data_IF_018467844290
#
_entry.id   IF_018467844290
#
_cell.length_a   1.000
_cell.length_b   1.000
_cell.length_c   1.000
_cell.angle_alpha   90.00
_cell.angle_beta   90.00
_cell.angle_gamma   90.00
#
_symmetry.space_group_name_H-M   'P 1'
#
loop_
_entity.id
_entity.type
_entity.pdbx_description
1 polymer ?
#
# COMPACT_ATOMS: atom_id res chain seq x y z
N UNK A 1 29.40 0.16 19.92
CA UNK A 1 29.10 0.27 21.04
C UNK A 1 28.43 -0.67 21.56
N UNK A 2 29.72 -0.57 23.06
CA UNK A 2 29.66 -1.56 23.95
C UNK A 2 28.43 -2.26 24.12
N UNK A 3 28.35 -3.29 24.66
CA UNK A 3 27.56 -4.51 24.99
C UNK A 3 28.16 -4.33 26.73
N UNK A 4 26.97 -3.19 27.25
CA UNK A 4 27.37 -3.82 28.95
C UNK A 4 26.70 -5.08 29.60
N UNK A 5 27.76 -6.19 29.96
CA UNK A 5 27.02 -6.99 30.49
C UNK A 5 26.66 -6.93 32.18
N UNK A 6 25.38 -7.18 32.44
CA UNK A 6 24.57 -7.64 33.98
C UNK A 6 25.08 -8.93 34.35
N UNK A 7 26.51 -8.69 35.49
CA UNK A 7 26.52 -9.48 36.43
C UNK A 7 25.52 -9.75 37.07
N UNK A 8 24.58 -10.79 37.17
CA UNK A 8 23.62 -11.33 38.47
C UNK A 8 24.61 -11.61 39.37
N UNK A 9 25.38 -11.29 40.64
CA UNK A 9 25.78 -12.78 41.46
C UNK A 9 24.54 -12.61 42.92
N UNK A 10 24.56 -13.78 42.74
CA UNK A 10 23.26 -14.17 44.22
C UNK A 10 24.54 -14.14 45.55
N UNK A 11 23.96 -12.82 46.27
CA UNK A 11 24.57 -13.85 47.66
C UNK A 11 23.96 -12.73 48.54
N UNK A 12 22.35 -14.12 49.05
CA UNK A 12 21.85 -13.93 50.09
C UNK A 12 22.04 -15.01 51.10
N UNK A 13 23.26 -14.05 52.07
CA UNK A 13 23.94 -14.26 53.09
C UNK A 13 22.74 -13.96 54.26
N UNK A 14 22.18 -14.72 55.05
CA UNK A 14 21.64 -14.42 56.12
C UNK A 14 22.56 -14.52 57.46
N UNK A 15 23.09 -12.97 57.85
CA UNK A 15 24.39 -13.62 58.83
C UNK A 15 23.56 -13.65 60.23
N UNK A 16 23.62 -14.51 61.04
CA UNK A 16 23.20 -14.46 62.11
C UNK A 16 23.96 -13.92 62.84
N UNK A 17 23.70 -12.63 63.35
CA UNK A 17 24.61 -12.37 64.40
C UNK A 17 23.98 -12.88 65.50
N UNK A 18 25.07 -13.49 66.44
CA UNK A 18 24.74 -13.89 67.78
C UNK A 18 25.52 -13.51 69.11
N UNK A 19 24.29 -12.08 69.45
CA UNK A 19 25.46 -11.71 70.76
C UNK A 19 25.07 -12.41 72.00
N UNK A 20 25.84 -12.68 72.67
CA UNK A 20 25.96 -13.08 73.71
C UNK A 20 25.71 -11.91 75.30
N UNK A 21 24.35 -12.11 75.41
CA UNK A 21 24.26 -11.59 76.65
C UNK A 21 23.12 -11.74 77.95
N UNK A 22 23.91 -12.59 78.36
CA UNK A 22 23.13 -13.28 79.88
C UNK A 22 21.90 -12.42 80.53
N UNK A 23 20.58 -12.61 80.45
CA UNK A 23 19.39 -11.90 81.17
C UNK A 23 18.29 -12.92 81.01
N UNK A 24 17.86 -13.62 82.11
CA UNK A 24 16.53 -14.43 82.04
C UNK A 24 15.15 -12.81 82.01
N UNK A 25 14.70 -13.54 80.87
CA UNK A 25 13.32 -13.48 81.33
C UNK A 25 12.22 -14.51 80.35
N UNK A 26 11.18 -14.72 80.55
CA UNK A 26 10.53 -15.63 80.37
C UNK A 26 9.03 -14.98 79.40
N UNK A 27 8.71 -15.51 78.20
CA UNK A 27 7.13 -14.58 78.05
C UNK A 27 7.70 -13.61 76.56
N UNK A 28 8.22 -14.15 75.44
CA UNK A 28 7.06 -13.31 74.02
C UNK A 28 7.56 -14.27 73.09
N UNK A 29 7.30 -15.47 72.79
CA UNK A 29 7.55 -16.46 71.50
C UNK A 29 5.68 -15.88 70.40
N UNK A 30 4.95 -15.15 71.01
CA UNK A 30 3.57 -15.12 69.87
C UNK A 30 4.00 -13.44 68.96
N UNK A 31 4.59 -12.68 69.48
CA UNK A 31 4.43 -11.35 68.38
C UNK A 31 5.68 -11.89 67.37
N UNK A 32 6.36 -12.55 67.16
CA UNK A 32 7.29 -12.68 66.16
C UNK A 32 6.54 -13.39 65.01
N UNK A 33 5.96 -14.41 65.83
CA UNK A 33 5.29 -14.99 64.68
C UNK A 33 4.16 -14.30 63.51
N UNK A 34 3.68 -13.74 64.32
CA UNK A 34 2.60 -12.69 63.60
C UNK A 34 3.08 -11.92 62.99
N UNK A 35 3.92 -11.06 63.22
CA UNK A 35 5.26 -9.94 62.20
C UNK A 35 5.78 -10.29 60.90
N UNK A 36 6.13 -12.15 61.11
CA UNK A 36 6.39 -12.72 59.53
C UNK A 36 5.74 -13.30 59.25
N UNK A 37 4.19 -13.97 59.71
CA UNK A 37 2.88 -14.37 58.90
C UNK A 37 2.66 -12.45 58.01
N UNK A 38 2.50 -11.50 58.87
CA UNK A 38 1.51 -10.42 58.53
C UNK A 38 2.69 -9.73 56.99
N UNK A 39 4.05 -10.13 57.35
CA UNK A 39 5.32 -9.81 55.69
C UNK A 39 5.21 -10.29 54.83
N UNK A 40 4.96 -12.17 54.77
CA UNK A 40 4.74 -12.51 54.01
C UNK A 40 3.53 -12.54 53.31
N UNK A 41 2.28 -12.21 54.14
CA UNK A 41 1.07 -11.92 53.60
C UNK A 41 0.80 -10.90 52.28
N UNK A 42 1.84 -10.00 53.20
CA UNK A 42 2.54 -8.06 52.23
C UNK A 42 2.40 -8.59 50.94
N UNK A 43 3.69 -9.36 50.95
CA UNK A 43 4.76 -9.53 49.89
C UNK A 43 3.94 -10.63 48.60
N UNK A 44 2.93 -11.76 49.37
CA UNK A 44 2.41 -12.15 48.48
C UNK A 44 1.14 -11.16 47.66
N UNK A 45 0.21 -10.39 48.45
CA UNK A 45 -0.48 -9.47 47.97
C UNK A 45 0.13 -8.35 46.60
N UNK A 46 2.07 -8.18 47.02
CA UNK A 46 2.44 -7.07 46.24
C UNK A 46 2.11 -7.71 44.73
N UNK A 47 2.92 -9.49 44.92
CA UNK A 47 3.14 -10.24 43.66
C UNK A 47 1.55 -10.28 43.01
N UNK A 48 0.36 -10.31 43.45
CA UNK A 48 -0.82 -10.51 42.58
C UNK A 48 -0.94 -9.37 42.14
N UNK A 49 -0.73 -8.12 42.32
CA UNK A 49 -0.89 -7.02 41.63
C UNK A 49 -0.09 -6.38 40.09
N UNK A 50 1.16 -7.11 40.14
CA UNK A 50 1.96 -7.15 38.44
C UNK A 50 1.47 -8.09 37.89
N UNK A 51 0.24 -8.79 37.51
CA UNK A 51 -0.39 -9.84 36.07
C UNK A 51 -0.85 -9.17 35.60
N UNK A 52 -1.40 -7.75 35.78
CA UNK A 52 -2.57 -7.00 35.04
C UNK A 52 -2.20 -6.36 33.89
N UNK A 53 -0.55 -5.45 33.82
CA UNK A 53 0.22 -5.20 33.04
C UNK A 53 0.24 -5.94 31.99
N UNK A 54 1.28 -6.96 32.45
CA UNK A 54 1.57 -8.07 31.33
C UNK A 54 0.74 -8.00 30.32
N UNK A 55 -0.18 -8.39 30.94
CA UNK A 55 -1.55 -9.16 29.64
C UNK A 55 -2.19 -8.06 28.57
N UNK A 56 -2.47 -6.50 28.87
CA UNK A 56 -2.82 -5.83 28.03
C UNK A 56 -1.10 -5.55 26.73
N UNK A 57 -0.16 -5.27 27.28
CA UNK A 57 0.61 -5.75 26.08
C UNK A 57 0.96 -6.64 25.22
N UNK A 58 0.81 -7.43 25.64
CA UNK A 58 0.85 -9.64 24.79
C UNK A 58 -0.80 -8.83 24.51
N UNK A 59 -2.04 -8.54 24.12
CA UNK A 59 -2.86 -8.30 23.30
C UNK A 59 -2.50 -7.59 22.63
N UNK A 60 -2.43 -6.66 22.71
CA UNK A 60 -1.86 -5.35 21.96
C UNK A 60 -0.48 -5.75 20.59
N UNK A 61 0.94 -6.26 21.27
CA UNK A 61 1.38 -6.71 20.53
C UNK A 61 1.03 -8.09 19.51
N UNK A 62 0.07 -8.99 19.86
CA UNK A 62 -0.63 -9.79 18.75
C UNK A 62 -1.62 -9.03 18.15
N UNK A 63 -2.17 -8.30 18.21
CA UNK A 63 -3.28 -7.43 17.28
C UNK A 63 -1.87 -6.73 16.46
N UNK A 64 -1.25 -6.06 16.71
CA UNK A 64 -0.43 -5.38 15.68
C UNK A 64 0.56 -6.23 14.62
N UNK A 65 0.86 -7.30 15.27
CA UNK A 65 1.23 -8.95 14.76
C UNK A 65 0.32 -9.38 13.80
N UNK A 66 -1.01 -9.28 13.92
CA UNK A 66 -2.13 -9.68 12.87
C UNK A 66 -2.26 -9.08 11.82
N UNK A 67 -2.50 -7.55 11.69
CA UNK A 67 -2.74 -6.74 11.15
C UNK A 67 -1.09 -6.22 10.31
N UNK A 68 0.06 -6.46 10.57
CA UNK A 68 1.12 -6.79 9.88
C UNK A 68 1.29 -7.85 9.18
N UNK A 69 1.59 -9.04 9.52
CA UNK A 69 1.35 -10.21 9.03
C UNK A 69 0.44 -10.26 7.51
N UNK A 70 -0.64 -9.67 8.05
CA UNK A 70 -2.25 -9.49 6.76
C UNK A 70 -1.48 -8.30 5.81
N UNK A 71 -0.96 -7.48 5.93
CA UNK A 71 -0.77 -6.07 5.56
C UNK A 71 0.76 -7.49 4.50
N UNK A 72 1.73 -7.55 4.93
CA UNK A 72 2.76 -8.17 4.35
C UNK A 72 2.33 -9.13 3.57
N UNK A 73 1.45 -10.61 3.88
CA UNK A 73 0.41 -11.11 2.94
C UNK A 73 0.28 -10.44 1.64
N UNK A 74 -0.48 -9.36 2.17
CA UNK A 74 -1.61 -8.45 0.78
C UNK A 74 -0.57 -8.39 -0.26
N UNK A 75 0.46 -7.72 -0.12
CA UNK A 75 1.93 -6.78 -0.75
C UNK A 75 2.72 -7.80 -0.75
N UNK A 76 3.04 -9.01 -0.66
CA UNK A 76 3.92 -10.19 -1.05
C UNK A 76 4.81 -10.26 -2.39
N UNK A 77 3.88 -10.18 -2.89
CA UNK A 77 3.78 -10.12 -4.84
C UNK A 77 4.12 -8.43 -5.12
N UNK A 78 4.03 -7.75 -4.62
CA UNK A 78 3.89 -6.51 -5.32
C UNK A 78 5.81 -5.94 -5.83
N UNK A 79 5.61 -5.73 -6.96
CA UNK A 79 6.70 -5.17 -7.63
C UNK A 79 7.40 -4.45 -6.83
N UNK A 80 8.72 -4.16 -6.66
CA UNK A 80 9.42 -3.08 -5.93
C UNK A 80 9.31 -3.25 -4.43
N UNK A 81 9.99 -2.11 -3.51
CA UNK A 81 10.05 -2.34 -1.96
C UNK A 81 8.59 -1.55 -1.61
N UNK A 82 8.31 -2.25 -0.74
CA UNK A 82 6.94 -2.10 0.31
C UNK A 82 7.37 -1.74 1.69
N UNK A 83 6.88 -0.63 1.82
CA UNK A 83 7.28 -0.29 3.53
C UNK A 83 5.77 -0.36 4.19
N UNK A 84 5.54 -0.67 4.98
CA UNK A 84 4.36 -0.54 5.94
C UNK A 84 4.57 0.09 6.97
N UNK A 85 3.61 0.85 7.62
CA UNK A 85 3.42 1.72 8.86
C UNK A 85 1.89 1.59 9.00
N UNK A 86 2.44 0.98 10.24
CA UNK A 86 0.63 0.77 11.12
C UNK A 86 1.03 2.01 12.07
N UNK A 87 -0.41 2.84 12.14
CA UNK A 87 -0.83 4.03 12.73
C UNK A 87 -0.85 3.65 14.41
N UNK A 88 0.06 4.58 15.07
CA UNK A 88 -0.23 4.16 16.39
C UNK A 88 -1.59 3.49 17.07
N UNK A 89 -1.58 2.80 17.88
CA UNK A 89 -2.75 2.56 18.89
C UNK A 89 -2.84 3.37 20.56
N UNK A 90 -4.14 4.20 20.16
CA UNK A 90 -4.29 4.96 21.44
C UNK A 90 -3.44 3.97 22.75
N UNK A 91 -2.88 4.51 23.57
CA UNK A 91 -2.19 4.09 24.55
C UNK A 91 -3.45 3.60 26.08
N UNK A 92 -4.64 4.33 25.79
CA UNK A 92 -6.31 4.10 27.03
C UNK A 92 -6.55 2.90 26.34
N UNK A 93 -6.49 2.10 24.84
CA UNK A 93 -7.27 1.48 24.31
C UNK A 93 -6.83 0.11 25.13
N UNK A 94 -7.98 -0.46 26.00
CA UNK A 94 -8.34 -1.73 26.37
C UNK A 94 -8.11 -2.85 24.70
N UNK A 95 -7.32 -3.60 24.91
CA UNK A 95 -7.63 -4.96 23.85
C UNK A 95 -7.73 -6.16 25.10
N UNK A 96 -9.04 -6.41 24.55
CA UNK A 96 -9.30 -8.03 25.48
C UNK A 96 -8.30 -9.02 24.74
N UNK A 97 -7.79 -9.64 25.56
CA UNK A 97 -6.87 -10.94 25.65
C UNK A 97 -8.06 -11.97 24.88
N UNK A 98 -7.32 -12.44 23.60
CA UNK A 98 -8.54 -13.36 22.90
C UNK A 98 -7.88 -15.08 22.43
N UNK A 99 -8.25 -15.74 23.06
CA UNK A 99 -8.21 -17.18 23.50
C UNK A 99 -7.49 -17.96 21.62
N UNK A 100 -8.59 -17.36 20.76
CA UNK A 100 -8.36 -17.80 19.97
C UNK A 100 -7.33 -17.08 19.03
N UNK A 101 -6.59 -17.64 17.79
CA UNK A 101 -6.16 -17.07 16.70
C UNK A 101 -6.63 -15.66 16.05
N UNK A 102 -6.05 -14.65 15.72
CA UNK A 102 -6.93 -13.37 15.41
C UNK A 102 -6.52 -13.28 13.81
N UNK A 103 -7.78 -13.08 13.65
CA UNK A 103 -8.64 -13.01 12.41
C UNK A 103 -7.99 -11.66 11.76
N UNK A 104 -7.17 -11.53 10.56
CA UNK A 104 -6.86 -10.05 10.14
C UNK A 104 -7.35 -9.81 8.83
N UNK A 105 -7.88 -9.07 8.14
CA UNK A 105 -8.22 -8.87 6.84
C UNK A 105 -8.03 -7.37 6.52
N UNK A 106 -7.31 -7.29 5.41
CA UNK A 106 -6.84 -6.08 4.70
C UNK A 106 -8.20 -5.40 3.88
N UNK A 107 -8.89 -4.26 4.32
CA UNK A 107 -9.88 -3.66 3.31
C UNK A 107 -9.14 -2.26 2.37
N UNK A 108 -8.55 -2.68 1.24
CA UNK A 108 -7.97 -1.71 0.51
C UNK A 108 -8.75 -2.17 -0.98
N UNK A 109 -9.19 -0.91 -1.91
CA UNK A 109 -9.41 -1.21 -2.70
C UNK A 109 -8.40 -0.35 -4.27
N UNK A 110 -7.13 -0.23 -3.65
CA UNK A 110 -5.78 0.48 -4.57
C UNK A 110 -4.86 -0.78 -4.35
N UNK A 111 -4.32 -1.17 -5.25
CA UNK A 111 -2.96 -2.44 -5.22
C UNK A 111 -2.19 -1.72 -5.45
N UNK A 112 -2.14 -0.34 -5.38
CA UNK A 112 -0.73 0.26 -5.17
C UNK A 112 -0.79 1.01 -3.71
N UNK A 113 -1.35 0.22 -3.35
CA UNK A 113 -1.00 0.27 -1.62
C UNK A 113 -2.13 1.77 -0.81
N UNK A 114 -1.01 2.83 -0.39
CA UNK A 114 -1.61 4.10 0.28
C UNK A 114 -1.87 3.69 1.62
N UNK A 115 -3.10 4.32 2.08
CA UNK A 115 -3.89 4.45 3.82
C UNK A 115 -4.71 3.25 3.45
N UNK A 116 -4.47 2.62 4.17
CA UNK A 116 -5.63 1.12 4.70
C UNK A 116 -5.70 1.46 5.77
N UNK A 117 -7.07 -0.05 6.00
CA UNK A 117 -7.39 0.06 7.24
C UNK A 117 -7.31 -1.88 7.31
N UNK A 118 -7.50 -2.22 8.40
CA UNK A 118 -6.93 -3.62 8.38
C UNK A 118 -8.14 -3.91 9.86
N UNK A 119 -8.81 -5.10 9.41
CA UNK A 119 -10.37 -5.53 10.23
C UNK A 119 -9.12 -6.49 10.80
N UNK A 120 -9.22 -6.68 12.24
CA UNK A 120 -8.57 -7.28 13.05
C UNK A 120 -9.97 -7.92 13.92
N UNK A 121 -10.31 -9.34 14.32
CA UNK A 121 -11.58 -9.64 15.01
C UNK A 121 -10.97 -10.90 15.43
N UNK A 122 -11.57 -11.12 16.71
CA UNK A 122 -11.27 -12.08 17.60
C UNK A 122 -12.65 -12.99 17.82
N UNK A 123 -12.68 -14.43 16.94
CA UNK A 123 -13.68 -15.01 16.86
C UNK A 123 -13.81 -15.81 18.28
N UNK A 124 -13.92 -15.81 19.56
CA UNK A 124 -13.96 -16.27 20.83
C UNK A 124 -14.89 -16.04 21.67
N UNK A 125 -14.95 -16.94 22.91
CA UNK A 125 -16.33 -16.87 23.55
C UNK A 125 -16.95 -15.67 24.05
N UNK A 126 -16.02 -14.08 23.95
CA UNK A 126 -16.24 -12.75 23.84
C UNK A 126 -15.83 -12.56 22.38
N UNK A 127 -16.40 -12.17 21.40
CA UNK A 127 -15.79 -12.09 20.33
C UNK A 127 -15.58 -10.68 20.34
N UNK A 128 -14.76 -9.97 19.47
CA UNK A 128 -14.22 -8.64 18.90
C UNK A 128 -14.06 -8.13 18.04
N UNK A 129 -14.11 -6.84 17.59
CA UNK A 129 -13.53 -6.34 16.32
C UNK A 129 -12.75 -5.16 16.30
N UNK A 130 -11.44 -5.43 16.20
CA UNK A 130 -10.60 -3.87 15.86
C UNK A 130 -10.56 -2.96 14.44
N UNK A 131 -10.25 -2.16 14.34
CA UNK A 131 -9.76 -1.40 12.91
C UNK A 131 -8.49 -1.22 13.15
N UNK A 132 -7.56 -1.17 12.44
CA UNK A 132 -6.49 -0.64 12.67
C UNK A 132 -5.85 0.45 11.26
N UNK A 133 -5.58 1.55 11.27
CA UNK A 133 -5.14 2.23 9.84
C UNK A 133 -3.52 2.27 9.62
N UNK A 134 -3.38 1.97 8.40
CA UNK A 134 -1.79 1.77 7.97
C UNK A 134 -1.83 2.33 6.74
N UNK A 135 -0.52 2.51 6.61
CA UNK A 135 0.04 3.24 5.60
C UNK A 135 0.85 2.88 4.55
N UNK A 136 0.52 2.06 3.36
CA UNK A 136 1.75 1.24 2.50
C UNK A 136 2.15 1.88 1.34
N UNK A 137 3.79 2.12 1.40
CA UNK A 137 4.16 2.95 0.44
C UNK A 137 4.70 2.02 -0.23
N UNK A 138 4.40 1.90 -1.80
CA UNK A 138 5.53 1.07 -2.50
C UNK A 138 6.22 1.91 -3.24
N UNK A 139 7.41 1.41 -2.97
CA UNK A 139 8.45 2.21 -4.13
C UNK A 139 8.54 1.10 -5.82
N UNK A 140 8.54 1.94 -6.77
CA UNK A 140 8.75 0.69 -7.96
C UNK A 140 9.25 2.10 -8.88
N UNK A 141 10.12 1.51 -9.61
CA UNK A 141 10.54 2.20 -11.11
C UNK A 141 9.47 2.36 -11.92
N UNK A 142 9.38 3.52 -12.54
CA UNK A 142 8.40 4.20 -12.80
C UNK A 142 9.19 5.61 -14.01
N UNK A 143 8.70 5.39 -15.26
CA UNK A 143 8.63 6.21 -16.24
C UNK A 143 8.14 7.75 -15.65
N UNK A 144 9.39 8.71 -15.84
CA UNK A 144 8.94 10.38 -15.47
C UNK A 144 9.48 10.88 -16.70
N UNK A 145 8.79 12.38 -16.60
CA UNK A 145 9.06 13.29 -17.64
C UNK A 145 11.10 13.48 -17.37
N UNK A 146 11.83 13.33 -18.34
CA UNK A 146 13.02 13.95 -18.29
C UNK A 146 13.22 15.33 -18.12
N UNK A 147 12.24 16.25 -19.03
CA UNK A 147 12.52 17.38 -19.07
C UNK A 147 11.00 18.48 -19.17
N UNK A 148 10.75 19.61 -18.80
CA UNK A 148 9.19 20.37 -18.77
C UNK A 148 9.07 19.95 -20.17
N UNK A 149 7.81 19.10 -20.10
CA UNK A 149 7.08 19.49 -21.63
C UNK A 149 5.27 19.77 -21.35
N UNK A 150 5.16 20.29 -22.48
CA UNK A 150 4.11 20.77 -22.91
C UNK A 150 2.71 20.08 -23.30
N UNK A 151 1.74 20.09 -22.86
CA UNK A 151 0.00 19.32 -23.53
C UNK A 151 0.71 19.71 -24.99
N UNK A 152 0.17 18.02 -25.92
CA UNK A 152 0.09 17.57 -26.90
C UNK A 152 1.28 17.80 -27.69
N UNK A 153 2.29 17.62 -26.83
CA UNK A 153 3.75 16.73 -27.24
C UNK A 153 4.00 15.67 -27.85
N UNK A 154 4.06 15.19 -28.41
CA UNK A 154 3.86 13.79 -28.80
C UNK A 154 5.27 12.92 -28.29
N UNK A 155 5.11 11.99 -27.03
CA UNK A 155 6.39 11.32 -26.51
C UNK A 155 7.40 10.85 -27.43
N UNK A 156 8.98 10.67 -27.08
CA UNK A 156 9.87 10.22 -27.53
C UNK A 156 11.02 9.40 -26.66
N UNK A 157 11.83 8.66 -26.91
CA UNK A 157 12.43 7.89 -25.66
C UNK A 157 13.60 9.24 -24.94
N UNK A 158 13.51 10.15 -25.74
CA UNK A 158 14.53 11.52 -25.14
C UNK A 158 13.51 12.43 -24.10
N UNK A 159 12.52 11.94 -24.22
CA UNK A 159 11.49 12.54 -23.00
C UNK A 159 11.13 11.72 -21.69
N UNK A 160 11.50 10.68 -21.68
CA UNK A 160 11.28 10.07 -20.72
C UNK A 160 12.39 9.53 -19.80
N UNK A 161 12.76 8.89 -18.67
CA UNK A 161 13.37 8.83 -17.33
C UNK A 161 13.04 7.75 -17.02
N UNK A 162 13.98 6.47 -16.27
CA UNK A 162 13.26 5.81 -15.23
C UNK A 162 14.04 6.33 -14.12
N UNK A 163 12.94 6.33 -13.22
CA UNK A 163 12.92 6.51 -11.93
C UNK A 163 12.11 5.97 -10.86
N UNK A 164 12.85 5.92 -9.45
CA UNK A 164 12.45 5.29 -8.59
C UNK A 164 11.40 6.20 -7.67
N UNK A 165 10.12 5.77 -7.76
CA UNK A 165 9.09 6.73 -7.00
C UNK A 165 7.85 6.10 -6.43
N UNK A 166 7.51 6.56 -5.35
CA UNK A 166 6.18 6.11 -4.14
C UNK A 166 5.13 6.19 -5.30
N UNK A 167 4.87 4.49 -5.97
CA UNK A 167 3.46 5.04 -6.68
C UNK A 167 2.07 4.86 -5.65
N UNK A 168 2.17 4.67 -4.28
CA UNK A 168 0.91 4.52 -3.57
C UNK A 168 0.29 5.60 -3.54
N UNK A 169 0.94 6.70 -3.80
CA UNK A 169 0.30 8.40 -3.61
C UNK A 169 -0.60 8.94 -5.51
N UNK A 170 0.01 7.52 -6.81
CA UNK A 170 -0.62 8.05 -7.97
C UNK A 170 -1.51 7.59 -8.10
N UNK A 171 -2.44 8.38 -8.76
CA UNK A 171 -3.66 7.78 -9.35
C UNK A 171 -3.60 7.39 -11.12
N UNK A 172 -3.83 6.10 -10.85
CA UNK A 172 -4.31 5.97 -12.81
C UNK A 172 -2.70 4.68 -12.67
N UNK A 173 -2.43 4.26 -13.40
CA UNK A 173 -1.90 2.93 -14.09
C UNK A 173 -0.16 4.17 -14.06
N UNK A 174 0.73 3.17 -13.62
CA UNK A 174 2.03 3.62 -14.21
C UNK A 174 3.06 3.06 -14.99
N UNK A 175 3.79 3.40 -15.42
CA UNK A 175 4.14 2.72 -16.45
C UNK A 175 5.86 2.35 -16.09
N UNK A 176 6.25 1.18 -16.49
CA UNK A 176 7.89 0.76 -16.09
C UNK A 176 8.57 0.97 -17.54
N UNK A 177 7.74 0.76 -19.01
CA UNK A 177 8.60 0.45 -20.07
C UNK A 177 8.33 1.76 -20.85
N UNK A 178 8.93 2.47 -20.93
CA UNK A 178 9.07 3.44 -22.26
C UNK A 178 8.51 2.93 -23.35
N UNK A 179 8.41 2.24 -23.86
CA UNK A 179 8.17 1.36 -24.93
C UNK A 179 6.35 1.81 -25.37
N UNK A 180 5.83 1.59 -24.16
CA UNK A 180 4.46 1.85 -24.03
C UNK A 180 4.00 3.25 -24.23
N UNK A 181 4.88 4.29 -23.86
CA UNK A 181 4.44 5.61 -23.90
C UNK A 181 5.15 6.46 -25.53
N UNK A 182 6.05 5.84 -26.27
CA UNK A 182 6.53 6.15 -27.32
C UNK A 182 5.30 5.94 -28.04
N UNK A 183 5.76 7.87 -28.78
CA UNK A 183 4.36 8.31 -29.09
C UNK A 183 3.12 8.62 -28.91
N UNK A 184 2.69 8.38 -27.78
CA UNK A 184 1.41 8.99 -27.10
C UNK A 184 1.43 10.16 -27.30
N UNK A 185 0.53 10.94 -26.64
CA UNK A 185 0.63 12.45 -26.88
C UNK A 185 0.07 12.59 -25.45
N UNK A 186 1.10 13.66 -25.10
CA UNK A 186 0.14 14.79 -23.40
C UNK A 186 -0.96 15.43 -23.67
N UNK A 187 -1.65 15.28 -22.38
CA UNK A 187 -2.91 15.69 -22.51
C UNK A 187 -2.84 16.93 -21.54
N UNK A 188 -1.65 16.96 -20.93
CA UNK A 188 -1.65 18.55 -20.07
C UNK A 188 -0.03 18.37 -20.01
N UNK A 189 0.52 19.51 -19.66
CA UNK A 189 2.25 19.98 -19.20
C UNK A 189 2.62 19.19 -17.85
N UNK A 190 3.76 18.39 -18.20
CA UNK A 190 4.12 17.90 -17.23
C UNK A 190 5.76 18.68 -16.75
N UNK A 191 6.11 18.95 -15.56
CA UNK A 191 6.86 19.15 -15.14
C UNK A 191 8.26 17.92 -14.95
N UNK A 192 9.73 18.04 -14.90
CA UNK A 192 10.82 17.28 -14.83
C UNK A 192 10.72 16.34 -13.26
N UNK A 193 11.13 14.60 -13.45
CA UNK A 193 10.74 14.18 -13.08
C UNK A 193 8.87 13.55 -12.00
N UNK A 194 8.07 14.00 -12.95
CA UNK A 194 6.41 13.93 -12.74
C UNK A 194 6.36 12.46 -13.16
N UNK A 195 6.00 11.52 -12.70
CA UNK A 195 4.98 9.92 -13.01
C UNK A 195 4.09 10.71 -14.34
N UNK A 196 4.78 9.52 -15.30
CA UNK A 196 3.67 9.38 -16.48
C UNK A 196 2.78 8.25 -15.91
N UNK A 197 1.42 8.68 -16.16
CA UNK A 197 0.35 8.30 -15.70
C UNK A 197 -0.65 7.63 -17.01
N UNK A 198 -1.91 7.14 -17.64
CA UNK A 198 -2.60 7.06 -18.21
C UNK A 198 -3.27 7.92 -18.02
N UNK A 199 -3.69 8.64 -17.23
CA UNK A 199 -4.80 10.09 -17.39
C UNK A 199 -3.74 11.30 -17.35
N UNK A 200 -2.66 11.01 -18.40
CA UNK A 200 -1.86 12.14 -18.43
C UNK A 200 -1.47 12.04 -20.03
N UNK A 201 -2.14 10.42 -20.18
CA UNK A 201 -1.69 10.63 -22.18
C UNK A 201 -2.75 10.44 -23.26
N UNK A 202 -2.69 10.02 -23.99
CA UNK A 202 -3.46 9.82 -24.99
C UNK A 202 -3.15 9.04 -26.45
N UNK A 203 -3.74 8.48 -26.68
CA UNK A 203 -3.36 8.27 -28.44
C UNK A 203 -3.72 8.97 -29.27
N UNK A 204 -2.10 9.50 -30.06
CA UNK A 204 -2.53 10.98 -31.15
C UNK A 204 -3.75 10.98 -31.66
N UNK A 205 -3.73 12.29 -32.26
CA UNK A 205 -4.91 11.90 -33.86
C UNK A 205 -3.93 11.74 -34.97
N UNK A 206 -4.62 10.82 -35.64
CA UNK A 206 -3.98 10.23 -37.02
C UNK A 206 -4.70 10.53 -38.39
N UNK A 207 -5.49 11.21 -38.17
CA UNK A 207 -6.71 11.74 -38.54
C UNK A 207 -7.47 13.15 -38.46
N UNK A 208 -7.25 14.34 -38.60
CA UNK A 208 -8.07 15.45 -38.17
C UNK A 208 -9.18 16.39 -39.02
N UNK A 209 -9.90 16.22 -38.73
CA UNK A 209 -11.61 16.90 -39.31
C UNK A 209 -10.74 17.76 -40.06
N UNK A 210 -12.09 17.25 -41.54
CA UNK A 210 -11.79 18.06 -42.77
C UNK A 210 -10.15 17.25 -43.44
N UNK A 211 -9.78 16.53 -42.95
CA UNK A 211 -8.31 15.77 -43.81
C UNK A 211 -8.90 14.78 -44.90
N UNK A 212 -8.19 14.97 -46.17
CA UNK A 212 -8.23 13.93 -46.60
C UNK A 212 -7.79 12.46 -46.01
N UNK A 213 -8.74 11.60 -46.31
CA UNK A 213 -7.89 10.52 -45.97
C UNK A 213 -7.94 9.12 -47.02
N UNK A 214 -7.26 7.99 -47.08
CA UNK A 214 -7.59 7.34 -47.78
C UNK A 214 -8.53 6.39 -47.16
N UNK A 215 -9.69 5.32 -48.03
CA UNK A 215 -10.80 4.68 -47.39
C UNK A 215 -9.98 2.98 -48.13
N UNK A 216 -9.94 2.09 -47.22
CA UNK A 216 -10.10 0.70 -47.71
C UNK A 216 -10.76 0.09 -47.32
N UNK A 217 -12.21 -0.86 -48.67
CA UNK A 217 -12.69 -1.91 -48.07
C UNK A 217 -12.34 -2.85 -48.61
N UNK A 218 -11.92 -3.66 -47.73
CA UNK A 218 -11.63 -5.49 -47.76
C UNK A 218 -12.92 -6.35 -47.47
N UNK A 219 -13.01 -7.00 -48.53
CA UNK A 219 -14.20 -8.01 -48.58
C UNK A 219 -13.81 -8.93 -49.98
N UNK A 220 -13.80 -10.58 -48.91
CA UNK A 220 -13.92 -11.79 -50.04
C UNK A 220 -12.42 -12.01 -50.76
N UNK A 221 -11.61 -11.38 -50.09
CA UNK A 221 -10.05 -11.29 -50.85
C UNK A 221 -9.67 -9.91 -51.76
N UNK A 222 -10.84 -9.24 -52.06
CA UNK A 222 -10.48 -7.81 -52.92
C UNK A 222 -11.01 -6.77 -51.80
N UNK A 223 -9.80 -5.91 -52.27
CA UNK A 223 -9.49 -4.44 -51.27
C UNK A 223 -9.81 -3.34 -52.51
N UNK A 224 -10.55 -2.06 -52.46
CA UNK A 224 -11.14 -1.14 -52.89
C UNK A 224 -10.52 -0.01 -52.17
N UNK A 225 -9.50 1.03 -52.76
CA UNK A 225 -9.63 2.03 -52.12
C UNK A 225 -9.97 3.22 -52.39
N UNK A 226 -10.37 4.19 -51.91
CA UNK A 226 -11.04 5.44 -52.24
C UNK A 226 -10.70 6.52 -51.30
N UNK A 227 -10.97 8.12 -51.89
CA UNK A 227 -10.47 9.33 -50.90
C UNK A 227 -11.75 9.34 -50.84
N UNK A 228 -11.94 9.74 -49.08
CA UNK A 228 -12.96 10.43 -48.35
C UNK A 228 -12.51 11.93 -47.08
N UNK A 229 -13.13 12.53 -47.08
CA UNK A 229 -13.01 13.50 -46.34
C UNK A 229 -13.69 13.43 -44.84
N UNK A 230 -12.66 13.08 -43.68
CA UNK A 230 -12.95 12.93 -42.12
C UNK A 230 -14.09 14.20 -42.34
N UNK A 231 -14.65 14.19 -41.00
CA UNK A 231 -15.76 14.43 -40.70
C UNK A 231 -15.59 14.74 -39.25
N UNK A 232 -14.40 14.26 -38.55
CA UNK A 232 -14.25 14.15 -37.33
C UNK A 232 -12.66 13.42 -36.67
N UNK A 233 -12.32 14.58 -35.88
CA UNK A 233 -10.78 13.67 -35.83
C UNK A 233 -10.89 12.43 -34.99
N UNK A 234 -9.47 11.46 -35.43
CA UNK A 234 -9.92 10.06 -35.32
C UNK A 234 -8.23 9.82 -35.33
N UNK A 235 -8.48 9.10 -33.67
CA UNK A 235 -6.91 8.03 -33.02
C UNK A 235 -7.60 6.23 -33.68
N UNK A 236 -5.95 6.31 -33.80
CA UNK A 236 -6.27 4.63 -34.38
C UNK A 236 -6.85 3.40 -32.82
N UNK A 237 -8.01 2.54 -34.27
CA UNK A 237 -8.80 1.78 -33.33
C UNK A 237 -9.89 2.86 -33.31
N UNK A 238 -10.57 4.39 -33.78
CA UNK A 238 -11.59 4.69 -33.45
C UNK A 238 -12.33 4.62 -34.31
N UNK A 239 -13.66 4.80 -34.40
CA UNK A 239 -14.52 4.86 -35.61
C UNK A 239 -14.87 5.97 -35.69
N UNK A 240 -14.71 6.92 -36.76
CA UNK A 240 -15.44 7.99 -37.31
C UNK A 240 -16.06 8.01 -38.59
N UNK A 241 -17.16 8.79 -38.89
CA UNK A 241 -17.60 9.44 -40.16
C UNK A 241 -16.69 10.08 -41.05
N UNK A 242 -16.99 9.23 -42.42
CA UNK A 242 -16.30 10.36 -43.34
C UNK A 242 -16.55 10.63 -44.47
N UNK A 243 -16.83 11.23 -45.83
CA UNK A 243 -17.44 11.69 -46.61
C UNK A 243 -17.10 10.95 -47.64
N UNK A 244 -17.16 10.59 -48.68
CA UNK A 244 -16.62 10.11 -49.78
C UNK A 244 -16.51 11.03 -50.62
N UNK A 245 -15.45 11.43 -51.31
CA UNK A 245 -15.36 12.35 -52.59
C UNK A 245 -16.12 12.28 -53.71
N UNK A 246 -16.55 11.07 -54.40
CA UNK A 246 -17.10 10.61 -55.15
C UNK A 246 -18.49 10.81 -55.23
N UNK A 247 -19.15 10.01 -54.18
CA UNK A 247 -20.92 10.02 -53.93
C UNK A 247 -21.30 10.90 -53.06
N UNK A 248 -20.78 11.68 -52.44
CA UNK A 248 -20.74 12.11 -51.50
C UNK A 248 -21.48 12.04 -50.20
N UNK A 249 -21.49 10.67 -50.14
CA UNK A 249 -22.38 10.01 -48.96
C UNK A 249 -21.32 9.72 -47.68
N UNK A 250 -21.78 9.93 -46.62
CA UNK A 250 -21.09 9.79 -45.41
C UNK A 250 -21.49 8.16 -45.09
N UNK A 251 -19.64 7.76 -44.74
CA UNK A 251 -19.98 6.16 -44.32
C UNK A 251 -18.98 5.87 -42.64
N UNK A 252 -19.34 5.09 -42.46
CA UNK A 252 -18.19 4.72 -40.76
C UNK A 252 -16.86 4.08 -41.76
N UNK A 253 -15.63 4.17 -40.80
CA UNK A 253 -14.15 4.14 -41.04
C UNK A 253 -13.92 3.97 -39.71
N UNK A 254 -13.13 2.93 -39.74
CA UNK A 254 -12.25 2.59 -37.95
C UNK A 254 -10.93 2.90 -38.66
N UNK A 255 -10.29 4.15 -38.10
CA UNK A 255 -9.00 4.58 -38.36
C UNK A 255 -7.92 3.92 -37.89
N UNK A 256 -6.86 3.39 -38.97
CA UNK A 256 -6.06 2.38 -39.26
C UNK A 256 -4.17 3.03 -38.97
N UNK A 257 -4.18 4.36 -39.52
CA UNK A 257 -2.80 4.81 -39.52
C UNK A 257 -3.17 6.21 -40.06
N UNK A 258 -2.20 6.96 -40.16
CA UNK A 258 -1.89 8.47 -40.41
C UNK A 258 -2.84 8.24 -41.73
N UNK A 259 -4.20 9.69 -42.01
CA UNK A 259 -4.49 9.68 -43.30
C UNK A 259 -5.41 8.17 -43.53
N UNK A 260 -5.60 7.22 -43.25
CA UNK A 260 -5.98 6.02 -43.40
C UNK A 260 -7.02 5.54 -42.60
N UNK A 261 -7.83 4.99 -43.32
CA UNK A 261 -9.57 4.43 -42.47
C UNK A 261 -10.01 2.99 -43.12
N UNK A 262 -10.14 2.18 -42.41
CA UNK A 262 -11.20 0.63 -43.15
C UNK A 262 -12.59 1.11 -43.05
N UNK A 263 -12.97 0.65 -43.90
CA UNK A 263 -14.69 0.89 -43.82
C UNK A 263 -15.13 -0.29 -43.10
N UNK A 264 -15.92 -0.19 -42.19
CA UNK A 264 -17.11 -1.09 -41.23
C UNK A 264 -18.64 -1.36 -42.50
N UNK A 265 -18.92 -2.72 -42.12
CA UNK A 265 -19.87 -3.56 -43.12
C UNK A 265 -20.73 -3.58 -41.83
#
# INVERSE_FOLDING_TARGET
>A
MKFQRLNIDDNMHCTTITNHSNGSNRSTGSSRLLVCLGRMLALLAILLHTSTFAQTDTARQALEFAAMSALQQQWQNSEGRVEIQLANLDPRLQIPACPAPLEAQVRSQNPNGGRVTVRVACQGAAPWTRHIAATVDIFQPVIVASAALSRGTRLTLADLSLEEQNVSQLRGRVYSSPEDLIGMELQRSLSPGTPVTDALIQKPVLVKRGETVVLTATRGGVSIRQTATAMQDGRKGQQISVRNTSTDRTIRAIVTGTGEADVVF
#
